data_IF_768964515975
#
_entry.id   IF_768964515975
#
_cell.length_a   1.000
_cell.length_b   1.000
_cell.length_c   1.000
_cell.angle_alpha   90.00
_cell.angle_beta   90.00
_cell.angle_gamma   90.00
#
_symmetry.space_group_name_H-M   'P 1'
#
loop_
_entity.id
_entity.type
_entity.pdbx_description
1 polymer ?
#
# COMPACT_ATOMS: atom_id res chain seq x y z
N UNK A 1 12.39 -0.95 -20.37
CA UNK A 1 12.34 -1.65 -19.37
C UNK A 1 10.91 -1.14 -18.74
N UNK A 2 9.76 -2.48 -18.33
CA UNK A 2 8.78 -1.62 -18.15
C UNK A 2 8.98 -1.72 -16.46
N UNK A 3 8.03 -0.78 -15.90
CA UNK A 3 8.18 -0.79 -14.37
C UNK A 3 6.70 -1.29 -13.97
N UNK A 4 6.72 -1.95 -12.83
CA UNK A 4 4.99 -2.57 -12.40
C UNK A 4 4.38 -1.03 -11.42
N UNK A 5 3.22 -0.97 -11.48
CA UNK A 5 2.70 -0.03 -10.91
C UNK A 5 1.37 -1.01 -9.79
N UNK A 6 1.45 -0.65 -8.46
CA UNK A 6 0.48 -1.33 -7.92
C UNK A 6 0.06 -0.16 -7.01
N UNK A 7 -1.47 -0.71 -6.50
CA UNK A 7 -2.44 -0.38 -5.82
C UNK A 7 -2.85 -0.64 -4.95
N UNK A 8 -2.66 0.01 -3.38
CA UNK A 8 -2.73 -0.32 -2.51
C UNK A 8 -4.17 0.49 -1.82
N UNK A 9 -5.05 0.00 -1.14
CA UNK A 9 -6.17 0.68 -0.36
C UNK A 9 -6.33 -0.03 1.01
N UNK A 10 -6.33 0.93 1.62
CA UNK A 10 -6.75 0.88 3.06
C UNK A 10 -8.32 1.36 3.17
N UNK A 11 -9.13 1.01 3.36
CA UNK A 11 -10.43 0.99 3.97
C UNK A 11 -10.26 1.66 5.21
N UNK A 12 -10.67 2.83 5.75
CA UNK A 12 -10.41 2.97 7.27
C UNK A 12 -11.70 2.92 7.71
N UNK A 13 -11.48 2.16 9.33
CA UNK A 13 -13.00 2.47 10.41
C UNK A 13 -13.20 3.94 10.48
N UNK A 14 -13.91 4.26 10.41
CA UNK A 14 -14.77 5.63 10.55
C UNK A 14 -13.94 5.92 12.40
N UNK A 15 -13.50 7.01 11.90
CA UNK A 15 -12.81 7.74 13.91
C UNK A 15 -11.64 7.49 13.70
N UNK A 16 -11.17 6.30 12.84
CA UNK A 16 -9.76 5.66 12.83
C UNK A 16 -8.44 6.37 11.81
N UNK A 17 -8.99 7.63 11.33
CA UNK A 17 -8.40 7.83 10.41
C UNK A 17 -6.84 8.67 10.01
N UNK A 18 -6.90 9.48 11.72
CA UNK A 18 -6.49 10.13 12.08
C UNK A 18 -4.83 9.15 12.51
N UNK A 19 -5.53 8.04 13.04
CA UNK A 19 -4.47 6.88 13.09
C UNK A 19 -3.55 6.40 12.01
N UNK A 20 -4.36 5.71 10.94
CA UNK A 20 -4.15 5.35 9.88
C UNK A 20 -2.83 6.04 9.13
N UNK A 21 -3.37 7.30 9.18
CA UNK A 21 -2.52 8.44 8.12
C UNK A 21 -1.07 8.52 9.19
N UNK A 22 -1.20 9.03 10.33
CA UNK A 22 0.28 8.94 11.03
C UNK A 22 0.85 7.64 10.89
N UNK A 23 0.23 6.41 10.96
CA UNK A 23 0.90 4.87 10.58
C UNK A 23 1.96 5.10 9.31
N UNK A 24 1.27 5.68 8.22
CA UNK A 24 1.10 5.53 7.08
C UNK A 24 3.02 6.75 6.78
N UNK A 25 2.63 7.77 7.42
CA UNK A 25 3.63 8.81 7.39
C UNK A 25 4.96 8.30 7.78
N UNK A 26 4.58 7.25 9.37
CA UNK A 26 5.92 6.81 9.95
C UNK A 26 6.46 5.80 8.86
N UNK A 27 5.63 5.23 8.03
CA UNK A 27 6.41 3.81 7.69
C UNK A 27 6.86 4.52 5.77
N UNK A 28 6.44 5.35 5.34
CA UNK A 28 6.73 5.80 3.92
C UNK A 28 8.03 6.10 3.32
N UNK A 29 9.07 6.40 4.69
CA UNK A 29 9.87 6.81 3.96
C UNK A 29 10.85 5.21 4.05
N UNK A 30 10.60 4.01 4.92
CA UNK A 30 11.00 2.91 4.63
C UNK A 30 10.77 2.14 3.68
N UNK A 31 9.33 2.85 3.20
CA UNK A 31 8.89 2.29 1.97
C UNK A 31 9.93 2.56 0.54
N UNK A 32 9.59 4.04 0.96
CA UNK A 32 10.68 4.08 -0.69
C UNK A 32 12.05 3.88 -0.57
N UNK A 33 12.67 4.00 0.30
CA UNK A 33 14.02 2.92 0.29
C UNK A 33 14.39 1.81 0.35
N UNK A 34 13.28 1.46 -0.19
CA UNK A 34 13.13 -0.43 -0.66
C UNK A 34 13.70 -1.00 -2.04
N UNK A 35 14.52 -1.56 -1.60
CA UNK A 35 14.94 -2.01 -2.98
C UNK A 35 14.37 -2.33 -4.22
N UNK A 36 13.89 -1.59 -5.47
CA UNK A 36 12.92 -1.37 -6.09
C UNK A 36 11.65 -0.34 -6.28
N UNK A 37 11.46 0.16 -5.49
CA UNK A 37 10.47 1.19 -5.09
C UNK A 37 11.41 2.52 -5.99
N UNK A 38 9.89 2.52 -7.05
CA UNK A 38 10.64 4.27 -7.81
C UNK A 38 10.34 5.39 -7.29
N UNK A 39 8.74 5.41 -6.93
CA UNK A 39 7.92 6.21 -6.54
C UNK A 39 6.47 5.52 -5.40
N UNK A 40 6.16 6.31 -4.85
CA UNK A 40 5.11 6.07 -4.06
C UNK A 40 4.26 7.63 -3.54
N UNK A 41 3.25 7.49 -3.86
CA UNK A 41 2.13 8.92 -3.88
C UNK A 41 1.00 7.91 -2.52
N UNK A 42 0.74 8.80 -1.41
CA UNK A 42 -0.45 8.45 -0.67
C UNK A 42 -1.81 9.21 -0.94
N UNK A 43 -2.99 9.05 -1.34
CA UNK A 43 -4.50 9.94 -1.29
C UNK A 43 -5.44 9.55 -0.21
N UNK A 44 -6.06 9.84 -0.26
CA UNK A 44 -7.51 9.90 0.68
C UNK A 44 -8.43 10.25 -0.21
N UNK A 45 -8.72 9.14 -0.58
CA UNK A 45 -10.77 9.12 -0.80
C UNK A 45 -11.79 9.00 0.06
N UNK A 46 -12.50 10.55 -0.16
CA UNK A 46 -13.29 10.74 0.95
C UNK A 46 -14.44 10.05 1.17
N UNK A 47 -14.90 9.35 -0.03
CA UNK A 47 -15.87 8.89 -0.83
C UNK A 47 -16.29 7.46 0.24
N UNK A 48 -14.69 6.98 0.12
CA UNK A 48 -14.61 5.28 1.01
C UNK A 48 -14.16 5.44 1.89
N UNK A 49 -14.05 6.59 2.41
CA UNK A 49 -13.15 6.73 3.60
C UNK A 49 -11.57 5.63 4.01
N UNK A 50 -10.82 6.14 2.43
CA UNK A 50 -9.76 4.96 2.25
C UNK A 50 -8.41 6.18 2.26
N UNK A 51 -7.12 5.54 2.44
CA UNK A 51 -6.27 6.04 2.04
C UNK A 51 -5.97 4.97 0.45
N UNK A 52 -5.31 5.65 -0.09
CA UNK A 52 -5.15 4.65 -1.37
C UNK A 52 -3.32 4.95 -1.74
N UNK A 53 -2.23 3.85 -1.73
CA UNK A 53 -1.21 4.69 -2.09
C UNK A 53 -1.06 3.77 -3.89
N UNK A 54 -0.38 4.72 -4.31
CA UNK A 54 -0.06 4.49 -5.49
C UNK A 54 1.44 4.30 -6.13
N UNK A 55 2.23 3.25 -6.15
CA UNK A 55 3.19 2.96 -6.21
C UNK A 55 4.00 2.36 -7.57
N UNK A 56 5.64 2.84 -7.99
CA UNK A 56 5.83 2.36 -8.91
C UNK A 56 6.92 1.95 -8.30
N UNK A 57 7.48 0.43 -9.13
CA UNK A 57 8.32 -0.39 -8.44
C UNK A 57 8.79 -1.52 -9.51
N UNK A 58 10.53 -1.35 -9.85
CA UNK A 58 10.81 -1.77 -11.01
C UNK A 58 10.12 -3.10 -11.49
N UNK A 59 9.55 -3.65 -10.68
CA UNK A 59 9.14 -5.13 -11.13
C UNK A 59 7.63 -5.49 -9.68
N UNK A 60 7.01 -6.86 -10.32
CA UNK A 60 6.08 -6.79 -9.68
C UNK A 60 6.67 -7.66 -8.29
N UNK A 61 7.91 -8.07 -8.88
CA UNK A 61 8.74 -9.10 -7.63
C UNK A 61 9.21 -8.48 -7.07
N UNK A 62 9.63 -7.39 -6.58
CA UNK A 62 10.67 -6.15 -5.79
C UNK A 62 9.28 -5.91 -4.98
N UNK A 63 8.08 -5.69 -5.39
CA UNK A 63 6.83 -4.95 -4.80
C UNK A 63 6.49 -6.37 -3.96
N UNK A 64 6.80 -7.88 -4.43
CA UNK A 64 6.29 -8.87 -3.52
C UNK A 64 7.01 -9.18 -2.43
N UNK A 65 8.44 -8.84 -2.86
CA UNK A 65 9.70 -9.08 -2.06
C UNK A 65 9.26 -7.87 -0.49
N UNK A 66 8.71 -6.86 -0.86
CA UNK A 66 8.41 -5.42 -0.34
C UNK A 66 7.33 -6.18 0.76
N UNK A 67 6.52 -6.40 0.32
CA UNK A 67 5.01 -6.81 0.85
C UNK A 67 5.46 -8.09 2.08
N UNK A 68 5.85 -9.23 1.50
CA UNK A 68 6.26 -10.06 2.24
C UNK A 68 7.44 -9.36 3.43
N UNK A 69 8.32 -8.20 3.47
CA UNK A 69 9.28 -8.23 4.74
C UNK A 69 8.12 -7.54 5.73
N UNK A 70 6.86 -6.77 5.14
CA UNK A 70 6.07 -5.88 5.76
C UNK A 70 5.22 -6.75 6.42
N UNK A 71 5.12 -8.42 5.56
CA UNK A 71 4.40 -8.57 6.37
C UNK A 71 5.00 -9.55 7.75
N UNK A 72 6.20 -10.08 7.54
CA UNK A 72 7.10 -10.75 8.45
C UNK A 72 7.40 -9.81 10.04
N UNK A 73 7.57 -8.33 9.26
CA UNK A 73 7.74 -7.08 10.49
C UNK A 73 6.37 -6.94 11.44
N UNK A 74 5.57 -7.71 11.08
CA UNK A 74 4.11 -7.12 11.63
C UNK A 74 3.41 -5.74 11.48
N UNK A 75 3.37 -5.00 10.29
CA UNK A 75 2.38 -4.42 9.76
C UNK A 75 0.72 -5.33 9.81
N UNK A 76 0.70 -6.17 9.82
CA UNK A 76 -0.75 -6.52 10.27
C UNK A 76 -1.40 -6.51 11.16
N UNK A 77 -0.48 -6.93 12.37
CA UNK A 77 -0.47 -6.27 14.02
C UNK A 77 -1.13 -4.80 14.30
N UNK A 78 -0.32 -3.76 13.41
CA UNK A 78 -0.75 -2.82 13.76
C UNK A 78 -1.89 -1.98 12.85
N UNK A 79 -2.39 -2.67 11.56
CA UNK A 79 -3.37 -2.00 10.74
C UNK A 79 -4.43 -2.90 11.03
N UNK A 80 -4.37 -4.28 10.77
CA UNK A 80 -5.84 -4.86 11.26
C UNK A 80 -7.05 -4.05 11.87
N UNK A 81 -6.23 -3.58 13.08
CA UNK A 81 -7.73 -3.47 14.26
C UNK A 81 -8.09 -1.66 13.66
N UNK A 82 -7.13 -1.64 12.67
CA UNK A 82 -7.57 0.49 12.65
C UNK A 82 -8.57 -0.10 10.75
N UNK A 83 -8.65 -1.27 9.94
CA UNK A 83 -9.01 -1.40 8.73
C UNK A 83 -10.77 -1.95 8.92
N UNK A 84 -11.81 -1.34 7.96
CA UNK A 84 -12.98 -1.81 8.12
C UNK A 84 -12.46 -3.25 7.20
N UNK A 85 -12.69 -4.43 7.32
CA UNK A 85 -12.48 -5.41 7.11
C UNK A 85 -11.20 -6.15 7.27
N UNK A 86 -10.33 -5.28 7.93
CA UNK A 86 -9.06 -5.70 8.23
C UNK A 86 -7.98 -5.96 7.49
N UNK A 87 -6.89 -6.35 7.91
CA UNK A 87 -5.90 -6.19 6.77
C UNK A 87 -6.37 -7.56 5.75
N UNK A 88 -6.99 -8.64 5.64
CA UNK A 88 -7.46 -9.30 4.79
C UNK A 88 -8.07 -8.64 3.53
N UNK A 89 -8.81 -7.54 4.12
CA UNK A 89 -9.76 -6.32 2.67
C UNK A 89 -8.48 -5.93 2.05
N UNK A 90 -7.26 -5.84 2.81
CA UNK A 90 -6.03 -4.82 2.10
C UNK A 90 -5.70 -5.83 1.29
N UNK A 91 -5.01 -7.01 1.83
CA UNK A 91 -4.29 -8.43 0.74
C UNK A 91 -5.45 -8.57 -0.75
N UNK A 92 -6.42 -8.87 0.05
CA UNK A 92 -7.58 -9.07 -1.57
C UNK A 92 -7.98 -7.94 -2.33
N UNK A 93 -7.56 -6.72 -2.12
CA UNK A 93 -7.63 -5.85 -3.00
C UNK A 93 -6.52 -4.76 -4.05
N UNK A 94 -5.43 -5.82 -3.39
CA UNK A 94 -4.10 -5.14 -4.10
C UNK A 94 -3.99 -5.09 -5.20
N UNK A 95 -4.28 -4.26 -6.40
CA UNK A 95 -4.08 -4.43 -7.64
C UNK A 95 -2.32 -4.20 -8.14
N UNK A 96 -2.14 -5.47 -9.13
CA UNK A 96 -0.72 -5.36 -9.63
C UNK A 96 -1.03 -4.82 -10.94
N UNK A 97 -0.14 -4.18 -11.75
CA UNK A 97 0.07 -3.95 -13.17
C UNK A 97 1.39 -3.53 -13.69
N UNK A 98 1.35 -4.80 -14.68
CA UNK A 98 3.09 -4.99 -15.38
C UNK A 98 3.45 -3.53 -15.85
N UNK A 99 2.82 -3.91 -17.50
CA UNK A 99 3.13 -2.55 -18.23
C UNK A 99 2.31 -2.21 -18.64
N UNK A 100 1.83 -1.02 -19.06
CA UNK A 100 1.05 0.17 -19.92
C UNK A 100 0.33 -1.07 -20.98
N UNK A 101 -1.05 -1.34 -21.55
CA UNK A 101 -0.66 -1.51 -22.84
C UNK A 101 -0.67 -0.58 -23.84
N UNK A 102 -0.40 -0.79 -25.25
CA UNK A 102 -0.13 0.05 -25.94
C UNK A 102 -1.44 0.03 -27.45
N UNK A 103 -2.29 1.54 -26.98
CA UNK A 103 -3.37 1.29 -27.76
C UNK A 103 -3.14 2.24 -28.73
#
# INVERSE_FOLDING_TARGET
MSSATIIVTFKVIHGKEGLVKKLLEDTLNETRSFDGCLSLEVFYEKKTNSYIAIEKWQSVSHYDKYLEWRIQTGIEKVLDPLLDGGWKNVLDNIKKFESPEQF
#
